data_IF_523911271633
#
_entry.id   IF_523911271633
#
_cell.length_a   1.000
_cell.length_b   1.000
_cell.length_c   1.000
_cell.angle_alpha   90.00
_cell.angle_beta   90.00
_cell.angle_gamma   90.00
#
_symmetry.space_group_name_H-M   'P 1'
#
loop_
_entity.id
_entity.type
_entity.pdbx_description
1 polymer ?
#
# COMPACT_ATOMS: atom_id res chain seq x y z
N UNK A 1 -9.99 -15.34 -29.21
CA UNK A 1 -10.88 -15.35 -28.24
C UNK A 1 -9.99 -15.27 -26.78
N UNK A 2 -9.93 -14.07 -26.13
CA UNK A 2 -8.83 -13.99 -24.81
C UNK A 2 -10.21 -14.53 -23.35
N UNK A 3 -10.01 -15.59 -23.22
CA UNK A 3 -11.40 -15.87 -22.40
C UNK A 3 -10.16 -16.06 -20.75
N UNK A 4 -8.73 -15.80 -21.13
CA UNK A 4 -8.04 -15.58 -19.47
C UNK A 4 -7.45 -14.41 -19.75
N UNK A 5 -8.20 -12.94 -19.19
CA UNK A 5 -7.69 -12.07 -18.72
C UNK A 5 -6.80 -12.87 -17.58
N UNK A 6 -5.86 -12.66 -17.29
CA UNK A 6 -4.54 -12.43 -16.15
C UNK A 6 -5.49 -11.33 -15.18
N UNK A 7 -5.57 -12.13 -14.07
CA UNK A 7 -6.07 -11.77 -12.69
C UNK A 7 -4.68 -10.59 -12.10
N UNK A 8 -5.31 -9.80 -11.47
CA UNK A 8 -4.30 -8.99 -11.00
C UNK A 8 -4.14 -9.72 -9.28
N UNK A 9 -2.71 -9.82 -8.99
CA UNK A 9 -2.25 -11.01 -8.15
C UNK A 9 -0.59 -10.52 -7.65
N UNK A 10 -0.44 -11.09 -6.55
CA UNK A 10 1.22 -11.17 -5.87
C UNK A 10 1.75 -12.43 -6.55
N UNK A 11 3.08 -12.19 -6.58
CA UNK A 11 3.93 -13.06 -7.21
C UNK A 11 4.00 -14.22 -5.83
N UNK A 12 3.35 -13.66 -4.93
CA UNK A 12 4.00 -14.44 -3.73
C UNK A 12 2.98 -15.49 -3.62
N UNK A 13 2.31 -15.74 -4.87
CA UNK A 13 0.94 -17.45 -4.46
C UNK A 13 0.95 -18.02 -6.53
N UNK A 14 1.99 -17.60 -6.84
CA UNK A 14 2.64 -18.07 -7.76
C UNK A 14 2.84 -17.68 -9.38
N UNK A 15 2.92 -17.50 -10.80
CA UNK A 15 3.51 -16.50 -11.51
C UNK A 15 2.22 -16.73 -12.57
N UNK A 16 0.98 -17.19 -12.61
CA UNK A 16 -0.28 -17.20 -13.62
C UNK A 16 -0.82 -16.07 -13.54
N UNK A 17 -0.42 -14.77 -12.92
CA UNK A 17 -1.46 -13.60 -12.37
C UNK A 17 -0.22 -12.19 -13.15
N UNK A 18 -1.16 -11.32 -13.43
CA UNK A 18 -0.44 -10.26 -13.38
C UNK A 18 0.09 -9.62 -11.96
N UNK A 19 1.24 -9.58 -11.70
CA UNK A 19 2.00 -9.09 -10.46
C UNK A 19 2.12 -7.72 -10.23
N UNK A 20 0.97 -7.16 -9.32
CA UNK A 20 0.64 -6.33 -9.09
C UNK A 20 1.40 -5.70 -7.70
N UNK A 21 1.80 -6.92 -7.32
CA UNK A 21 2.26 -7.19 -5.58
C UNK A 21 3.56 -7.89 -6.07
N UNK A 22 5.20 -7.71 -5.54
CA UNK A 22 5.92 -8.93 -5.82
C UNK A 22 7.32 -8.01 -5.16
N UNK A 23 8.10 -8.93 -5.32
CA UNK A 23 9.68 -8.68 -4.70
C UNK A 23 10.17 -7.57 -4.92
N UNK A 24 10.75 -6.77 -4.49
CA UNK A 24 11.47 -5.16 -4.26
C UNK A 24 12.40 -5.31 -5.23
N UNK A 25 13.39 -6.70 -5.75
CA UNK A 25 14.55 -6.80 -6.33
C UNK A 25 14.22 -6.99 -8.19
N UNK A 26 12.70 -7.38 -7.91
CA UNK A 26 12.39 -7.38 -9.36
C UNK A 26 11.88 -6.49 -10.14
N UNK A 27 11.97 -5.20 -9.35
CA UNK A 27 11.42 -3.87 -10.07
C UNK A 27 12.79 -3.26 -10.48
N UNK A 28 13.90 -3.23 -9.46
CA UNK A 28 15.07 -2.09 -9.60
C UNK A 28 15.84 -2.49 -11.08
N UNK A 29 15.92 -4.13 -11.09
CA UNK A 29 16.72 -4.71 -12.28
C UNK A 29 16.11 -4.52 -13.19
N UNK A 30 15.29 -3.50 -14.40
CA UNK A 30 14.53 -2.75 -15.35
C UNK A 30 15.08 -3.73 -16.63
N UNK A 31 14.38 -4.26 -17.32
CA UNK A 31 14.23 -5.27 -18.72
C UNK A 31 14.87 -6.56 -19.17
N UNK A 32 15.57 -7.34 -17.33
CA UNK A 32 16.19 -8.49 -17.59
C UNK A 32 15.78 -9.01 -16.09
N UNK A 33 14.27 -10.04 -16.79
CA UNK A 33 14.29 -10.79 -15.49
C UNK A 33 15.33 -11.79 -15.43
N UNK A 34 16.06 -10.77 -13.87
CA UNK A 34 16.45 -11.90 -12.81
C UNK A 34 15.89 -12.37 -11.67
N UNK A 35 15.65 -13.65 -11.85
CA UNK A 35 15.40 -14.26 -10.85
C UNK A 35 16.02 -14.49 -9.65
N UNK A 36 15.30 -13.48 -8.45
CA UNK A 36 15.52 -13.49 -7.18
C UNK A 36 15.84 -14.73 -6.41
N UNK A 37 16.99 -15.45 -6.32
CA UNK A 37 17.33 -16.56 -5.90
C UNK A 37 16.64 -16.94 -4.27
N UNK A 38 15.78 -17.93 -4.35
CA UNK A 38 15.51 -17.87 -2.69
C UNK A 38 16.24 -18.21 -1.76
N UNK A 39 17.86 -18.18 -2.31
CA UNK A 39 18.71 -18.22 -0.92
C UNK A 39 19.35 -16.60 -0.54
N UNK A 40 18.89 -15.64 -1.57
CA UNK A 40 18.62 -14.33 -1.08
C UNK A 40 17.77 -13.44 -0.34
N UNK A 41 17.06 -13.91 0.65
CA UNK A 41 15.67 -13.25 1.42
C UNK A 41 15.76 -12.56 1.86
N UNK A 42 16.96 -12.32 2.77
CA UNK A 42 17.17 -11.45 3.69
C UNK A 42 17.23 -10.03 3.56
N UNK A 43 17.67 -9.48 2.42
CA UNK A 43 17.96 -8.07 1.70
C UNK A 43 16.66 -7.39 1.57
N UNK A 44 15.58 -8.19 1.23
CA UNK A 44 14.35 -7.57 0.99
C UNK A 44 13.19 -7.15 1.81
N UNK A 45 13.16 -7.21 3.00
CA UNK A 45 12.35 -7.50 4.26
C UNK A 45 12.46 -6.05 4.14
N UNK A 46 11.33 -5.40 4.43
CA UNK A 46 11.05 -3.71 5.37
C UNK A 46 10.72 -4.00 6.70
N UNK A 47 11.29 -3.95 7.57
CA UNK A 47 11.08 -4.42 9.27
C UNK A 47 11.80 -3.01 9.50
N UNK A 48 10.88 -2.26 10.98
CA UNK A 48 10.99 -1.51 11.95
C UNK A 48 10.20 -0.45 10.79
N UNK A 49 10.73 1.26 11.31
CA UNK A 49 10.03 2.20 11.17
C UNK A 49 10.67 3.20 9.84
N UNK A 50 9.25 3.38 8.68
CA UNK A 50 9.78 4.12 7.50
C UNK A 50 8.83 5.21 7.81
N UNK A 51 9.07 6.03 6.64
CA UNK A 51 9.03 7.99 6.21
C UNK A 51 7.90 7.07 5.11
N UNK A 52 6.56 7.67 4.94
CA UNK A 52 5.74 8.14 3.89
C UNK A 52 5.68 9.55 3.70
N UNK A 53 5.25 10.13 2.84
CA UNK A 53 5.21 11.36 2.26
C UNK A 53 3.54 11.00 1.94
N UNK A 54 2.47 11.96 2.32
CA UNK A 54 1.42 12.19 2.28
C UNK A 54 1.21 12.77 0.90
N UNK A 55 -0.05 12.30 0.28
CA UNK A 55 -0.76 13.54 -1.16
C UNK A 55 -1.66 14.57 0.00
N UNK A 56 -1.55 15.75 -0.88
CA UNK A 56 -2.04 16.71 -0.28
C UNK A 56 -3.95 16.53 -0.53
N UNK A 57 -4.73 16.95 0.11
CA UNK A 57 -5.77 16.68 0.16
C UNK A 57 -6.86 15.18 0.01
N UNK A 58 -5.95 14.41 0.10
CA UNK A 58 -6.00 13.05 0.72
C UNK A 58 -7.62 12.69 1.41
N UNK A 59 -8.03 12.13 1.77
CA UNK A 59 -8.64 11.51 3.04
C UNK A 59 -7.42 10.74 4.06
N UNK A 60 -6.44 10.31 3.83
CA UNK A 60 -5.21 10.16 4.68
C UNK A 60 -4.71 11.30 5.61
N UNK A 61 -4.11 12.71 4.42
CA UNK A 61 -3.78 13.62 4.91
C UNK A 61 -4.46 14.45 6.03
N UNK A 62 -5.71 14.26 5.73
CA UNK A 62 -7.06 14.85 6.76
C UNK A 62 -7.03 13.87 8.16
N UNK A 63 -6.92 12.84 7.94
CA UNK A 63 -6.90 11.61 9.01
C UNK A 63 -5.26 12.17 9.96
N UNK A 64 -4.33 12.24 9.02
CA UNK A 64 -3.00 12.15 10.14
C UNK A 64 -2.73 13.85 10.55
N UNK A 65 -3.35 14.46 9.61
CA UNK A 65 -3.42 16.48 9.97
C UNK A 65 -1.68 16.47 9.75
N UNK A 66 -0.89 15.44 8.82
CA UNK A 66 0.73 15.83 8.67
C UNK A 66 0.77 16.04 7.39
N UNK A 67 2.18 16.05 6.94
CA UNK A 67 2.57 15.91 5.37
C UNK A 67 3.33 14.89 5.27
N UNK A 68 3.83 14.13 6.52
CA UNK A 68 4.75 12.93 6.47
C UNK A 68 4.49 12.21 7.73
N UNK A 69 4.56 10.50 7.64
CA UNK A 69 4.12 9.88 8.66
C UNK A 69 5.26 9.24 8.97
N UNK A 70 5.45 8.77 9.94
CA UNK A 70 6.55 7.11 10.36
C UNK A 70 5.51 6.24 10.58
N UNK A 71 5.43 4.73 9.69
CA UNK A 71 5.03 3.88 10.17
C UNK A 71 5.61 2.58 10.44
N UNK A 72 5.28 1.59 11.20
CA UNK A 72 6.04 0.46 11.42
C UNK A 72 5.86 -0.39 10.43
N UNK A 73 6.50 -0.85 9.32
CA UNK A 73 6.27 -1.87 8.20
C UNK A 73 7.09 -3.36 9.23
N UNK A 74 6.29 -4.76 8.58
CA UNK A 74 6.84 -5.76 8.46
C UNK A 74 6.39 -6.75 7.16
N UNK A 75 7.13 -6.67 6.27
CA UNK A 75 6.56 -7.49 4.68
C UNK A 75 7.50 -6.97 3.68
N UNK A 76 7.70 -8.27 2.62
CA UNK A 76 8.85 -8.26 1.85
C UNK A 76 8.45 -7.78 0.48
N UNK A 77 7.07 -8.35 0.15
CA UNK A 77 6.38 -8.16 -1.21
C UNK A 77 5.82 -6.58 -1.03
N UNK A 78 5.56 -5.84 -1.68
CA UNK A 78 5.67 -4.27 -2.70
C UNK A 78 4.88 -4.58 -3.47
N UNK A 79 3.43 -3.31 -3.60
CA UNK A 79 2.99 -3.13 -4.19
C UNK A 79 3.80 -2.36 -5.78
N UNK A 80 3.82 -2.44 -7.08
CA UNK A 80 4.37 -1.86 -7.85
C UNK A 80 3.66 -0.49 -8.34
N UNK A 81 4.78 0.07 -8.44
CA UNK A 81 4.44 1.56 -8.95
C UNK A 81 3.99 1.73 -10.27
N UNK A 82 4.24 0.74 -10.92
CA UNK A 82 4.18 1.32 -12.84
C UNK A 82 2.44 0.78 -12.91
N UNK A 83 1.59 0.37 -11.97
CA UNK A 83 0.34 -0.07 -12.33
C UNK A 83 -0.21 1.43 -11.74
N UNK A 84 0.45 2.13 -11.01
CA UNK A 84 -0.12 3.75 -10.08
C UNK A 84 -1.10 3.94 -11.24
N UNK A 85 -0.81 4.30 -12.68
CA UNK A 85 -1.69 5.57 -13.71
C UNK A 85 -2.82 4.44 -13.81
N UNK A 86 -2.77 2.88 -13.98
CA UNK A 86 -3.67 2.58 -14.21
C UNK A 86 -4.88 2.31 -13.54
N UNK A 87 -4.58 2.05 -12.32
CA UNK A 87 -5.21 1.86 -10.73
C UNK A 87 -5.64 3.85 -10.50
N UNK A 88 -5.02 4.30 -10.33
CA UNK A 88 -6.11 6.09 -10.51
C UNK A 88 -6.87 6.19 -11.43
N UNK A 89 -6.69 5.65 -12.58
CA UNK A 89 -7.93 6.06 -13.64
C UNK A 89 -8.91 5.03 -13.83
N UNK A 90 -8.68 4.29 -12.79
CA UNK A 90 -9.82 3.33 -11.73
C UNK A 90 -10.22 4.21 -10.48
N UNK A 91 -9.58 4.96 -10.44
CA UNK A 91 -10.10 6.06 -8.96
C UNK A 91 -9.54 4.90 -8.16
N UNK A 92 -8.67 4.26 -8.11
CA UNK A 92 -7.89 3.66 -6.64
C UNK A 92 -6.55 4.72 -6.49
N UNK A 93 -6.37 5.93 -5.65
CA UNK A 93 -5.36 6.65 -5.82
C UNK A 93 -4.38 6.15 -4.76
N UNK A 94 -3.26 6.41 -5.07
CA UNK A 94 -2.01 6.38 -4.26
C UNK A 94 -1.75 7.68 -3.56
N UNK A 95 -1.96 7.49 -2.31
CA UNK A 95 -2.06 8.56 -1.37
C UNK A 95 -1.49 8.55 -0.37
N UNK A 96 0.06 7.96 -0.38
CA UNK A 96 1.28 8.03 0.18
C UNK A 96 2.25 7.03 -0.83
N UNK A 97 3.10 7.51 -0.09
CA UNK A 97 4.64 6.88 -1.33
C UNK A 97 5.83 6.96 -0.19
N UNK A 98 6.63 5.84 -0.42
CA UNK A 98 8.32 6.62 0.43
C UNK A 98 8.71 7.75 0.20
N UNK A 99 9.42 8.30 0.36
CA UNK A 99 10.02 9.97 0.30
C UNK A 99 10.87 10.25 -1.37
N UNK A 100 11.26 8.73 -1.73
CA UNK A 100 11.64 8.83 -3.14
C UNK A 100 10.96 8.28 -4.35
N UNK A 101 9.24 8.17 -3.78
CA UNK A 101 8.16 8.31 -4.62
C UNK A 101 7.90 7.32 -5.53
N UNK A 102 8.74 6.03 -4.85
CA UNK A 102 8.88 4.66 -5.74
C UNK A 102 8.26 3.37 -5.45
N UNK A 103 7.58 3.82 -3.96
CA UNK A 103 7.28 2.76 -2.85
C UNK A 103 6.06 3.22 -2.73
N UNK A 104 4.44 2.42 -3.22
CA UNK A 104 3.42 3.38 -2.66
C UNK A 104 3.32 2.35 -1.49
N UNK A 105 2.54 3.25 -0.16
CA UNK A 105 3.11 2.78 1.46
C UNK A 105 1.23 2.81 1.66
N UNK A 106 0.42 3.73 1.26
CA UNK A 106 -1.21 3.90 1.33
C UNK A 106 -2.23 4.02 -0.30
N UNK A 107 -3.32 3.48 -0.31
CA UNK A 107 -3.96 3.39 -1.84
C UNK A 107 -5.77 4.45 -0.49
N UNK A 108 -6.14 4.81 -1.65
CA UNK A 108 -7.80 5.44 -1.26
C UNK A 108 -8.57 5.12 -2.52
N UNK A 109 -9.83 4.54 -2.00
CA UNK A 109 -10.66 4.52 -3.30
C UNK A 109 -11.48 5.45 -3.17
N UNK A 110 -11.53 6.33 -4.48
CA UNK A 110 -12.29 7.51 -4.79
C UNK A 110 -13.51 7.56 -4.78
N UNK A 111 -14.48 8.75 -4.16
CA UNK A 111 -15.49 8.26 -4.03
C UNK A 111 -16.64 7.07 -2.72
N UNK A 112 -15.37 6.43 -1.97
CA UNK A 112 -16.17 5.71 -1.12
C UNK A 112 -16.02 6.76 0.12
N UNK A 113 -16.88 6.18 1.18
CA UNK A 113 -16.88 7.10 2.47
C UNK A 113 -15.38 6.66 3.29
N UNK A 114 -14.92 5.15 3.56
CA UNK A 114 -13.80 5.12 3.96
C UNK A 114 -13.03 3.65 3.22
N UNK A 115 -12.11 4.21 2.20
CA UNK A 115 -11.61 2.41 2.09
C UNK A 115 -10.45 3.09 2.08
N UNK A 116 -9.05 2.77 3.04
CA UNK A 116 -7.73 2.89 2.93
C UNK A 116 -7.29 1.46 2.98
N UNK A 117 -6.12 1.43 2.07
CA UNK A 117 -5.09 0.24 2.18
C UNK A 117 -3.96 0.59 2.51
N UNK A 118 -2.94 0.28 3.39
CA UNK A 118 -1.86 0.41 3.84
C UNK A 118 -0.82 -0.72 3.76
N UNK A 119 0.76 -0.53 3.27
CA UNK A 119 1.84 -1.55 3.75
C UNK A 119 1.99 -1.66 5.16
N UNK A 120 2.29 -0.59 5.72
CA UNK A 120 2.54 -0.88 6.99
C UNK A 120 1.53 -1.22 8.17
N UNK A 121 1.64 -1.62 9.56
CA UNK A 121 1.10 -2.14 10.34
C UNK A 121 0.50 -1.52 11.41
N UNK A 122 -0.86 -0.78 11.28
CA UNK A 122 -0.35 0.59 12.58
C UNK A 122 -0.74 -0.41 13.56
N UNK A 123 -1.46 -1.93 13.81
CA UNK A 123 -1.55 -2.22 15.46
C UNK A 123 -0.32 -2.40 15.85
N UNK A 124 0.54 -1.80 15.52
CA UNK A 124 2.57 -1.98 16.25
C UNK A 124 2.30 -0.89 17.04
N UNK A 125 1.33 0.42 16.54
CA UNK A 125 1.56 2.06 16.84
C UNK A 125 0.32 2.16 17.88
N UNK A 126 -0.84 1.61 17.68
CA UNK A 126 -1.83 1.94 18.26
C UNK A 126 -2.39 1.18 20.36
N UNK A 127 -2.35 1.86 20.98
CA UNK A 127 -2.97 1.67 22.31
C UNK A 127 -4.17 2.02 22.63
N UNK A 128 -4.50 1.69 23.79
CA UNK A 128 -5.81 0.99 24.39
C UNK A 128 -6.63 2.28 24.42
N UNK A 129 -5.54 3.29 25.00
CA UNK A 129 -6.27 4.87 25.80
C UNK A 129 -5.54 5.94 24.65
N UNK A 130 -4.70 5.36 23.69
CA UNK A 130 -4.29 5.95 22.21
C UNK A 130 -4.30 5.31 20.98
N UNK A 131 -5.52 5.07 20.45
CA UNK A 131 -5.52 4.58 19.45
C UNK A 131 -5.39 5.15 17.77
N UNK A 132 -4.52 4.25 16.98
CA UNK A 132 -3.64 4.70 15.98
C UNK A 132 -5.13 5.45 14.82
N UNK A 133 -4.58 6.81 14.71
CA UNK A 133 -5.84 7.74 13.80
C UNK A 133 -6.14 6.93 12.52
N UNK A 134 -5.66 5.87 11.74
CA UNK A 134 -6.68 5.01 10.70
C UNK A 134 -8.34 4.38 12.10
N UNK A 135 -7.90 3.52 12.83
CA UNK A 135 -8.96 2.85 13.68
C UNK A 135 -9.67 3.72 14.07
N UNK A 136 -9.28 5.02 14.91
CA UNK A 136 -10.05 6.13 15.29
C UNK A 136 -10.66 6.49 13.66
N UNK A 137 -10.70 6.39 12.65
CA UNK A 137 -11.36 7.21 11.45
C UNK A 137 -12.09 6.42 10.92
N UNK A 138 -12.01 4.91 10.99
CA UNK A 138 -12.81 3.73 10.19
C UNK A 138 -13.69 3.57 11.33
N UNK A 139 -13.98 3.62 12.72
CA UNK A 139 -15.12 3.43 13.78
C UNK A 139 -15.70 4.74 13.63
N UNK A 140 -15.31 5.78 13.39
CA UNK A 140 -15.79 6.87 13.00
C UNK A 140 -16.85 6.85 12.23
N UNK A 141 -16.20 6.60 10.52
CA UNK A 141 -16.78 6.58 9.36
C UNK A 141 -17.96 5.66 9.51
N UNK A 142 -17.48 4.15 10.31
CA UNK A 142 -18.61 3.12 10.27
C UNK A 142 -19.92 3.72 10.56
N UNK A 143 -19.83 4.48 11.98
CA UNK A 143 -20.72 4.79 13.33
C UNK A 143 -21.70 5.55 12.19
N UNK A 144 -20.66 6.76 11.52
CA UNK A 144 -21.98 7.63 11.13
C UNK A 144 -22.92 7.06 9.46
N UNK A 145 -22.21 5.98 9.33
CA UNK A 145 -23.28 5.38 8.02
C UNK A 145 -24.33 4.28 8.96
N UNK A 146 -24.09 4.12 10.08
CA UNK A 146 -25.26 3.62 11.17
C UNK A 146 -26.51 4.44 11.27
N UNK A 147 -26.39 5.59 11.20
CA UNK A 147 -27.31 6.77 11.90
C UNK A 147 -28.10 7.49 10.42
N UNK A 148 -27.58 6.79 9.18
CA UNK A 148 -28.05 7.49 7.90
C UNK A 148 -28.83 6.36 7.37
#
# INVERSE_FOLDING_TARGET
SDVYKRQASTSEFGNNCTPVVGLLEEWKKGKKRIKGSEKNLGGTMRLGLYDAVLKNNSLISKIYSEKKIKERHRHRYEVNIKYRDDFEKKGLIFSALSPDGTLPEIIELKGHPWFVGVQFHPEFKSRPFTPHPLFSSFVKAANNRRTN
#
